data_IF_236075785184
#
_entry.id   IF_236075785184
#
_cell.length_a   1.000
_cell.length_b   1.000
_cell.length_c   1.000
_cell.angle_alpha   90.00
_cell.angle_beta   90.00
_cell.angle_gamma   90.00
#
_symmetry.space_group_name_H-M   'P 1'
#
loop_
_entity.id
_entity.type
_entity.pdbx_description
1 polymer ?
#
# COMPACT_ATOMS: atom_id res chain seq x y z
N UNK A 1 6.14 5.70 -23.81
CA UNK A 1 5.92 4.36 -23.29
C UNK A 1 5.01 3.86 -24.18
N UNK A 2 5.76 2.42 -24.28
CA UNK A 2 4.86 1.57 -25.72
C UNK A 2 3.37 1.04 -25.43
N UNK A 3 2.97 1.29 -25.92
CA UNK A 3 1.46 0.24 -25.63
C UNK A 3 1.80 -1.10 -25.85
N UNK A 4 1.79 -1.82 -24.90
CA UNK A 4 2.10 -3.57 -24.20
C UNK A 4 0.50 -3.50 -24.94
N UNK A 5 0.28 -4.92 -25.36
CA UNK A 5 -0.81 -5.44 -26.19
C UNK A 5 -1.55 -5.74 -24.15
N UNK A 6 -2.97 -5.38 -24.25
CA UNK A 6 -4.03 -6.20 -23.13
C UNK A 6 -4.33 -7.39 -23.02
N UNK A 7 -3.47 -8.50 -23.58
CA UNK A 7 -3.54 -9.99 -23.31
C UNK A 7 -3.77 -10.32 -21.39
N UNK A 8 -5.04 -10.42 -21.70
CA UNK A 8 -5.09 -11.30 -20.08
C UNK A 8 -5.15 -12.71 -20.29
N UNK A 9 -4.32 -13.08 -19.40
CA UNK A 9 -4.26 -14.42 -19.56
C UNK A 9 -5.37 -15.54 -18.61
N UNK A 10 -5.87 -14.83 -17.69
CA UNK A 10 -6.73 -15.36 -17.32
C UNK A 10 -7.31 -14.39 -15.68
N UNK A 11 -8.52 -14.37 -15.44
CA UNK A 11 -9.36 -13.45 -14.41
C UNK A 11 -9.39 -13.95 -13.24
N UNK A 12 -9.04 -13.71 -12.56
CA UNK A 12 -9.46 -14.58 -10.83
C UNK A 12 -10.86 -13.65 -10.25
N UNK A 13 -11.49 -12.76 -10.16
CA UNK A 13 -12.55 -12.20 -10.13
C UNK A 13 -12.64 -10.76 -10.58
N UNK A 14 -13.70 -10.10 -11.05
CA UNK A 14 -13.88 -8.94 -11.31
C UNK A 14 -14.74 -8.69 -10.16
N UNK A 15 -14.67 -6.85 -9.90
CA UNK A 15 -15.55 -5.74 -9.07
C UNK A 15 -16.98 -5.96 -10.25
N UNK A 16 -18.06 -5.68 -9.33
CA UNK A 16 -19.06 -5.40 -9.92
C UNK A 16 -19.21 -3.97 -10.22
N UNK A 17 -20.28 -3.24 -10.76
CA UNK A 17 -20.29 -2.29 -11.33
C UNK A 17 -20.24 -1.35 -10.21
N UNK A 18 -21.34 -1.82 -8.71
CA UNK A 18 -21.55 -1.01 -7.79
C UNK A 18 -20.31 -0.76 -7.14
N UNK A 19 -19.69 -1.85 -6.97
CA UNK A 19 -17.75 -2.19 -6.74
C UNK A 19 -17.01 -0.49 -6.84
N UNK A 20 -16.93 -0.98 -8.78
CA UNK A 20 -16.41 0.20 -9.40
C UNK A 20 -16.63 1.55 -8.91
N UNK A 21 -17.54 1.66 -9.13
CA UNK A 21 -18.65 3.15 -8.52
C UNK A 21 -18.44 3.53 -6.91
N UNK A 22 -18.50 2.71 -6.05
CA UNK A 22 -17.90 2.94 -4.29
C UNK A 22 -16.42 3.29 -4.56
N UNK A 23 -15.97 2.55 -5.20
CA UNK A 23 -14.11 2.47 -5.41
C UNK A 23 -13.75 4.21 -5.71
N UNK A 24 -14.79 4.62 -6.90
CA UNK A 24 -14.38 5.67 -7.89
C UNK A 24 -14.76 7.21 -6.69
N UNK A 25 -15.91 6.88 -6.04
CA UNK A 25 -16.59 7.66 -5.17
C UNK A 25 -15.39 7.71 -3.79
N UNK A 26 -15.02 7.07 -3.46
CA UNK A 26 -13.97 7.02 -2.44
C UNK A 26 -12.79 7.84 -2.97
N UNK A 27 -12.22 7.23 -3.89
CA UNK A 27 -10.83 8.21 -4.73
C UNK A 27 -11.07 9.68 -4.94
N UNK A 28 -12.48 9.84 -5.51
CA UNK A 28 -12.87 11.11 -5.81
C UNK A 28 -12.98 11.84 -4.51
N UNK A 29 -13.63 11.47 -3.69
CA UNK A 29 -13.40 12.50 -2.42
C UNK A 29 -11.99 12.81 -1.46
N UNK A 30 -11.51 11.68 -1.75
CA UNK A 30 -9.77 11.83 -1.27
C UNK A 30 -9.08 12.79 -1.82
N UNK A 31 -8.96 12.95 -2.92
CA UNK A 31 -8.41 13.38 -4.34
C UNK A 31 -8.89 14.80 -4.01
N UNK A 32 -9.79 14.91 -3.69
CA UNK A 32 -10.74 16.77 -2.98
C UNK A 32 -10.53 17.01 -1.92
N UNK A 33 -11.41 16.36 -0.90
CA UNK A 33 -11.01 16.45 0.74
C UNK A 33 -9.95 16.03 1.02
N UNK A 34 -8.89 14.98 0.69
CA UNK A 34 -7.80 14.54 1.79
C UNK A 34 -8.18 13.52 2.61
N UNK A 35 -9.61 13.05 2.62
CA UNK A 35 -9.98 11.94 3.43
C UNK A 35 -11.58 10.99 2.52
N UNK A 36 -11.19 9.92 2.80
CA UNK A 36 -12.53 9.27 2.59
C UNK A 36 -13.65 9.09 2.72
N UNK A 37 -14.95 8.77 2.73
CA UNK A 37 -15.79 9.68 2.45
C UNK A 37 -16.51 8.29 3.81
N UNK A 38 -17.36 8.80 4.62
CA UNK A 38 -18.32 7.77 5.72
C UNK A 38 -19.03 7.00 5.04
N UNK A 39 -19.36 5.80 5.53
CA UNK A 39 -19.88 4.59 4.64
C UNK A 39 -21.61 5.05 4.59
N UNK A 40 -21.98 5.82 5.71
CA UNK A 40 -23.27 6.60 5.56
C UNK A 40 -23.51 7.43 4.38
N UNK A 41 -21.93 8.21 4.18
CA UNK A 41 -22.10 9.50 2.71
C UNK A 41 -22.30 8.32 1.62
N UNK A 42 -21.93 7.47 1.72
CA UNK A 42 -21.56 6.00 0.10
C UNK A 42 -22.63 6.25 0.01
N UNK A 43 -23.49 5.38 0.61
CA UNK A 43 -24.53 4.80 0.96
C UNK A 43 -25.82 6.21 0.46
N UNK A 44 -25.60 7.63 0.52
CA UNK A 44 -26.56 8.89 0.59
C UNK A 44 -26.17 9.00 -1.22
N UNK A 45 -24.66 9.05 -1.42
CA UNK A 45 -24.78 9.99 -2.52
C UNK A 45 -24.69 8.98 -3.55
N UNK A 46 -24.59 7.36 -3.34
CA UNK A 46 -24.66 6.87 -4.43
C UNK A 46 -25.78 5.97 -4.99
N UNK A 47 -26.46 6.26 -3.68
CA UNK A 47 -28.44 5.66 -3.55
C UNK A 47 -28.02 4.15 -3.15
N UNK A 48 -27.38 3.79 -2.46
CA UNK A 48 -26.69 2.30 -2.50
C UNK A 48 -27.00 1.95 -0.83
N UNK A 49 -27.96 0.96 -0.85
CA UNK A 49 -27.89 0.13 0.35
C UNK A 49 -26.51 0.37 1.42
N UNK A 50 -26.92 0.07 2.30
CA UNK A 50 -25.55 -0.11 3.71
C UNK A 50 -24.94 -1.49 2.97
N UNK A 51 -25.57 -2.68 2.88
CA UNK A 51 -25.21 -4.06 2.80
C UNK A 51 -24.41 -4.05 1.55
N UNK A 52 -25.41 -3.27 0.45
CA UNK A 52 -24.18 -3.22 -1.26
C UNK A 52 -23.11 -2.51 -0.84
N UNK A 53 -23.12 -1.40 0.12
CA UNK A 53 -22.14 -0.43 0.32
C UNK A 53 -20.77 -1.46 1.09
N UNK A 54 -21.78 -2.06 2.11
CA UNK A 54 -20.21 -3.06 2.68
C UNK A 54 -19.85 -4.42 2.15
N UNK A 55 -20.96 -4.45 0.80
CA UNK A 55 -20.10 -5.85 0.37
C UNK A 55 -18.99 -5.23 -0.63
N UNK A 56 -19.29 -4.21 -1.28
CA UNK A 56 -18.64 -3.61 -1.69
C UNK A 56 -17.16 -2.91 -1.33
N UNK A 57 -17.23 -2.57 -0.09
CA UNK A 57 -15.83 -2.10 0.85
C UNK A 57 -15.02 -3.98 0.95
N UNK A 58 -16.03 -4.77 1.32
CA UNK A 58 -15.45 -5.97 1.68
C UNK A 58 -14.82 -6.70 0.59
N UNK A 59 -14.97 -6.63 -0.88
CA UNK A 59 -14.28 -6.47 -1.77
C UNK A 59 -13.62 -5.92 -2.13
N UNK A 60 -13.09 -4.66 -1.69
CA UNK A 60 -12.09 -3.39 -2.03
C UNK A 60 -10.91 -4.10 -1.15
N UNK A 61 -11.34 -4.36 0.35
CA UNK A 61 -10.36 -4.56 1.05
C UNK A 61 -9.69 -6.04 0.65
N UNK A 62 -10.53 -7.08 0.49
CA UNK A 62 -9.66 -8.35 -0.32
C UNK A 62 -9.11 -8.13 -1.69
N UNK A 63 -9.25 -7.15 -2.27
CA UNK A 63 -8.58 -6.88 -3.41
C UNK A 63 -7.35 -5.49 -2.95
N UNK A 64 -6.89 -5.56 -1.56
CA UNK A 64 -5.96 -4.65 -1.27
C UNK A 64 -6.16 -3.18 -1.71
N UNK A 65 -7.37 -3.06 -1.93
CA UNK A 65 -7.97 -1.62 -2.03
C UNK A 65 -7.90 -0.67 -1.20
N UNK A 66 -8.53 -1.01 -0.37
CA UNK A 66 -8.69 -0.45 1.13
C UNK A 66 -8.14 -1.11 2.60
N UNK A 67 -8.43 -0.97 3.65
CA UNK A 67 -8.61 -1.24 4.71
C UNK A 67 -9.27 -0.85 5.44
N UNK A 68 -9.97 -1.24 6.31
CA UNK A 68 -11.39 -1.11 6.95
C UNK A 68 -10.38 -0.88 8.41
N UNK A 69 -11.23 0.16 9.27
CA UNK A 69 -11.08 0.02 10.68
C UNK A 69 -11.34 -1.40 11.26
N UNK A 70 -10.54 -1.96 12.23
CA UNK A 70 -11.38 -3.15 13.03
C UNK A 70 -10.70 -2.75 14.80
N UNK A 71 -10.45 -3.84 15.11
CA UNK A 71 -10.85 -3.43 16.88
C UNK A 71 -9.40 -3.95 17.51
N UNK A 72 -8.36 -3.86 16.59
CA UNK A 72 -7.25 -4.19 16.93
C UNK A 72 -6.88 -2.82 16.94
N UNK A 73 -6.69 -1.89 15.79
CA UNK A 73 -7.05 -0.50 15.36
C UNK A 73 -7.79 0.77 15.91
N UNK A 74 -8.79 0.56 16.97
CA UNK A 74 -9.82 1.44 17.32
C UNK A 74 -9.19 2.02 17.96
N UNK A 75 -8.04 2.05 18.84
CA UNK A 75 -7.59 3.15 20.20
C UNK A 75 -6.49 2.93 19.96
N UNK A 76 -5.57 3.63 18.76
CA UNK A 76 -4.08 3.77 18.61
C UNK A 76 -4.38 4.74 18.46
N UNK A 77 -2.75 5.28 19.81
CA UNK A 77 -2.53 6.56 20.22
C UNK A 77 -1.09 6.37 19.62
N UNK A 78 -0.70 5.45 19.02
CA UNK A 78 0.59 5.12 18.23
C UNK A 78 0.73 4.96 17.05
N UNK A 79 1.26 5.57 15.62
CA UNK A 79 1.34 4.56 14.44
C UNK A 79 2.44 4.32 14.33
N UNK A 80 3.19 3.34 13.29
CA UNK A 80 4.39 2.99 13.19
C UNK A 80 5.90 3.25 14.04
N UNK A 81 5.20 3.22 15.63
CA UNK A 81 6.04 4.14 16.80
C UNK A 81 6.19 4.99 16.45
N UNK A 82 4.99 6.15 15.96
CA UNK A 82 5.70 7.62 16.04
C UNK A 82 3.76 7.83 17.30
N UNK A 83 3.98 8.98 17.45
CA UNK A 83 3.02 9.06 18.26
C UNK A 83 1.95 9.98 17.57
N UNK A 84 0.73 9.60 17.86
CA UNK A 84 -0.72 10.62 16.79
C UNK A 84 -0.36 11.97 17.06
N UNK A 85 -1.20 12.99 16.20
CA UNK A 85 -1.04 14.07 16.62
C UNK A 85 -2.27 14.13 17.59
N UNK A 86 -2.24 15.41 18.27
CA UNK A 86 -3.65 15.16 19.56
C UNK A 86 -5.18 15.04 18.97
N UNK A 87 -4.87 16.12 17.55
CA UNK A 87 -6.49 16.16 17.33
C UNK A 87 -6.62 15.38 15.95
N UNK A 88 -5.61 14.16 16.01
CA UNK A 88 -6.04 12.96 15.17
C UNK A 88 -6.98 11.70 15.78
N UNK A 89 -7.86 12.50 14.51
CA UNK A 89 -9.42 11.47 15.09
C UNK A 89 -9.34 10.18 13.42
N UNK A 90 -9.74 8.81 14.55
CA UNK A 90 -9.65 7.92 13.68
C UNK A 90 -11.10 7.36 13.36
N UNK A 91 -11.10 6.38 12.21
CA UNK A 91 -11.94 6.26 11.71
C UNK A 91 -12.80 5.26 12.71
N UNK A 92 -14.04 5.48 12.77
CA UNK A 92 -15.04 4.51 13.23
C UNK A 92 -15.01 3.02 13.20
N UNK A 93 -15.53 2.11 13.73
CA UNK A 93 -15.33 0.53 13.61
C UNK A 93 -16.19 0.45 12.25
N UNK A 94 -16.11 -0.67 11.82
CA UNK A 94 -16.20 -0.75 9.81
C UNK A 94 -16.08 0.74 8.40
N UNK A 95 -15.50 1.62 9.31
CA UNK A 95 -15.47 2.81 8.39
C UNK A 95 -13.78 2.73 7.55
N UNK A 96 -13.68 3.31 6.51
CA UNK A 96 -12.47 3.34 5.65
C UNK A 96 -11.24 3.93 6.57
N UNK A 97 -10.16 2.67 7.04
CA UNK A 97 -8.88 3.29 7.45
C UNK A 97 -7.78 3.89 6.64
N UNK A 98 -8.14 2.79 5.58
CA UNK A 98 -6.43 3.21 3.97
C UNK A 98 -7.53 3.13 3.02
N UNK A 99 -7.54 4.27 2.02
CA UNK A 99 -8.27 4.06 0.85
C UNK A 99 -6.77 4.28 0.19
N UNK A 100 -5.80 3.03 0.01
CA UNK A 100 -4.30 3.48 -0.64
C UNK A 100 -4.26 3.78 -1.87
N UNK A 101 -3.57 4.74 -1.65
CA UNK A 101 -2.37 4.68 -0.63
C UNK A 101 -2.41 5.53 0.55
N UNK A 102 -3.01 6.16 0.79
CA UNK A 102 -3.76 7.17 1.48
C UNK A 102 -4.31 6.56 2.94
N UNK A 103 -3.80 7.40 3.92
CA UNK A 103 -4.54 7.26 5.47
C UNK A 103 -5.82 8.20 5.79
N UNK A 104 -6.59 7.84 5.87
CA UNK A 104 -8.13 8.11 6.61
C UNK A 104 -8.12 8.89 7.92
N UNK A 105 -6.80 9.31 8.33
CA UNK A 105 -6.37 10.21 9.47
C UNK A 105 -5.35 10.56 9.64
N UNK A 106 -4.58 11.98 10.96
CA UNK A 106 -3.54 12.77 10.46
C UNK A 106 -2.72 11.73 11.21
N UNK A 107 -1.35 11.82 10.45
CA UNK A 107 -0.05 10.94 11.01
C UNK A 107 0.97 11.88 10.34
N UNK A 108 2.30 10.99 10.79
CA UNK A 108 3.71 11.60 10.63
C UNK A 108 3.99 11.76 8.93
N UNK A 109 3.11 11.05 8.26
CA UNK A 109 3.36 10.58 6.63
C UNK A 109 2.69 11.76 5.84
N UNK A 110 3.00 13.04 5.95
CA UNK A 110 2.20 14.55 5.33
C UNK A 110 2.39 14.31 3.77
N UNK A 111 1.40 14.22 2.72
CA UNK A 111 1.27 14.56 1.54
C UNK A 111 1.32 15.24 1.18
N UNK A 112 2.08 16.00 0.12
CA UNK A 112 1.68 17.73 -0.10
C UNK A 112 1.74 17.68 -1.43
N UNK A 113 0.72 18.53 -2.33
CA UNK A 113 0.43 18.47 -3.71
C UNK A 113 0.27 19.80 -4.20
N UNK A 114 0.99 20.52 -4.97
CA UNK A 114 0.80 21.78 -5.67
C UNK A 114 0.93 22.76 -4.37
N UNK A 115 1.63 22.57 -3.49
CA UNK A 115 2.02 23.58 -2.16
C UNK A 115 1.08 23.10 -1.11
N UNK A 116 -0.17 22.12 -1.31
CA UNK A 116 -1.16 22.33 -0.15
C UNK A 116 -1.07 20.99 0.39
N UNK A 117 -0.84 20.60 1.91
CA UNK A 117 -1.23 19.65 2.57
C UNK A 117 -2.58 19.16 3.06
N UNK A 118 -3.28 18.07 2.49
CA UNK A 118 -4.19 17.76 2.42
C UNK A 118 -3.91 16.40 3.11
N UNK A 119 -3.17 15.03 2.57
CA UNK A 119 -3.18 13.88 2.60
C UNK A 119 -2.56 13.44 3.51
N UNK A 120 -2.36 12.12 3.54
CA UNK A 120 -1.78 11.53 4.84
C UNK A 120 -1.34 9.77 4.17
N UNK A 121 -0.24 9.60 4.13
CA UNK A 121 0.48 8.26 3.77
C UNK A 121 0.03 7.42 4.40
N UNK A 122 -0.57 6.13 4.10
CA UNK A 122 -0.49 4.98 4.56
C UNK A 122 0.41 4.41 5.51
N UNK A 123 1.72 4.22 4.67
CA UNK A 123 2.42 4.02 4.90
C UNK A 123 4.23 4.09 3.95
N UNK A 124 5.33 3.68 4.13
CA UNK A 124 6.49 3.96 4.22
C UNK A 124 6.82 3.54 2.51
N UNK A 125 5.90 2.24 2.35
CA UNK A 125 6.21 1.49 1.23
C UNK A 125 5.55 1.83 -0.09
N UNK A 126 4.48 2.44 -0.10
CA UNK A 126 3.58 2.98 -1.34
C UNK A 126 3.78 4.46 -1.77
N UNK A 127 4.56 5.26 -0.39
CA UNK A 127 4.50 6.26 -0.86
C UNK A 127 5.95 6.89 -2.06
N UNK A 128 6.74 5.92 -2.73
CA UNK A 128 7.19 6.08 -3.48
C UNK A 128 6.51 6.00 -4.61
N UNK A 129 5.15 5.87 -4.63
CA UNK A 129 4.25 5.71 -6.39
C UNK A 129 3.02 6.77 -5.88
N UNK A 130 3.47 7.38 -4.63
CA UNK A 130 2.03 7.80 -4.14
C UNK A 130 1.63 9.06 -5.64
N UNK A 131 2.34 9.65 -6.70
CA UNK A 131 2.36 10.43 -7.45
C UNK A 131 1.59 10.59 -9.13
N UNK A 132 1.14 8.69 -8.46
CA UNK A 132 0.32 8.57 -9.49
C UNK A 132 -1.08 9.00 -9.37
N UNK A 133 -1.57 9.21 -7.97
CA UNK A 133 -2.49 9.42 -8.13
C UNK A 133 -3.14 10.88 -8.06
N UNK A 134 -2.11 11.95 -9.03
CA UNK A 134 -1.92 13.15 -8.85
C UNK A 134 -1.95 13.54 -10.24
N UNK A 135 -2.44 12.87 -11.39
CA UNK A 135 -1.46 13.22 -12.67
C UNK A 135 -1.22 14.67 -12.99
N UNK A 136 -0.06 14.41 -13.85
CA UNK A 136 0.92 15.88 -13.97
C UNK A 136 1.34 16.92 -13.11
N UNK A 137 1.14 16.43 -11.61
CA UNK A 137 1.28 17.15 -10.56
C UNK A 137 2.50 16.56 -9.42
N UNK A 138 3.16 17.10 -9.10
CA UNK A 138 4.37 17.12 -7.97
C UNK A 138 4.00 17.06 -6.99
N UNK A 139 4.40 15.93 -6.23
CA UNK A 139 3.83 15.14 -4.92
C UNK A 139 5.27 14.84 -4.09
N UNK A 140 4.81 15.79 -2.90
CA UNK A 140 5.75 15.35 -1.70
C UNK A 140 5.31 14.75 -0.81
N UNK A 141 5.98 13.63 -0.29
CA UNK A 141 6.26 13.12 1.32
C UNK A 141 6.43 13.44 2.01
N UNK A 142 6.35 13.77 3.17
CA UNK A 142 7.59 14.21 4.33
C UNK A 142 6.93 13.21 5.65
N UNK A 143 8.14 12.63 6.10
CA UNK A 143 7.65 11.95 6.83
C UNK A 143 9.52 12.21 8.13
N UNK A 144 9.12 11.03 9.10
CA UNK A 144 10.67 10.88 9.90
C UNK A 144 11.17 9.76 10.07
N UNK A 145 12.51 9.22 10.14
CA UNK A 145 13.21 7.72 9.99
C UNK A 145 12.53 7.42 11.80
N UNK A 146 12.09 6.24 11.60
CA UNK A 146 11.50 5.31 12.96
C UNK A 146 12.02 5.65 13.82
N UNK A 147 13.74 5.23 13.98
CA UNK A 147 14.90 4.68 14.47
C UNK A 147 15.36 6.52 15.14
N UNK A 148 15.27 7.28 14.53
CA UNK A 148 16.09 8.44 15.17
C UNK A 148 15.17 9.95 14.92
N UNK A 149 13.91 9.84 14.70
CA UNK A 149 13.42 11.04 14.70
C UNK A 149 13.71 12.18 13.52
N UNK A 150 15.08 11.81 12.87
CA UNK A 150 14.95 12.40 11.37
C UNK A 150 14.49 12.78 10.63
N UNK A 151 13.76 14.37 9.94
CA UNK A 151 13.29 14.12 8.59
C UNK A 151 13.33 13.38 7.43
N UNK A 152 12.50 13.00 7.26
CA UNK A 152 12.54 12.24 5.57
C UNK A 152 11.89 13.07 4.51
N UNK A 153 12.07 13.17 3.44
CA UNK A 153 11.13 13.21 1.99
C UNK A 153 11.60 12.84 0.99
N UNK A 154 10.20 12.37 0.43
CA UNK A 154 9.76 11.66 -1.23
C UNK A 154 9.23 12.86 -1.67
N UNK A 155 9.96 13.11 -3.40
CA UNK A 155 9.16 13.74 -4.10
C UNK A 155 9.00 13.04 -5.61
N UNK A 156 7.86 12.88 -5.96
CA UNK A 156 7.76 12.09 -6.75
C UNK A 156 6.45 12.90 -8.34
N UNK A 157 6.24 12.46 -9.36
CA UNK A 157 6.03 12.57 -10.37
C UNK A 157 5.09 11.68 -11.07
N UNK A 158 3.93 11.70 -11.26
CA UNK A 158 3.38 10.56 -12.52
C UNK A 158 3.58 9.33 -11.83
N UNK A 159 3.74 9.12 -11.12
CA UNK A 159 4.42 7.72 -10.28
C UNK A 159 5.98 7.27 -10.39
N UNK A 160 6.51 8.31 -10.51
CA UNK A 160 8.01 8.51 -10.38
C UNK A 160 8.84 8.90 -9.64
N UNK A 161 9.77 8.42 -9.33
CA UNK A 161 10.11 9.00 -8.29
C UNK A 161 11.52 10.18 -8.41
N UNK A 162 11.12 11.57 -8.31
CA UNK A 162 12.16 12.61 -8.73
C UNK A 162 13.47 12.86 -7.94
N UNK A 163 13.00 12.45 -6.34
CA UNK A 163 13.83 13.06 -5.35
C UNK A 163 13.91 12.46 -4.28
N UNK A 164 14.37 12.09 -3.22
CA UNK A 164 14.19 11.91 -1.94
C UNK A 164 15.28 12.61 -0.66
N UNK A 165 14.86 12.58 0.02
CA UNK A 165 16.06 12.82 1.52
C UNK A 165 15.75 12.25 2.94
N UNK A 166 17.13 12.17 3.37
CA UNK A 166 18.02 11.99 2.87
C UNK A 166 19.02 11.12 1.72
N UNK A 167 20.03 11.30 1.43
CA UNK A 167 20.00 10.19 -0.19
C UNK A 167 21.00 8.78 0.98
N UNK A 168 20.73 8.60 1.78
CA UNK A 168 21.00 7.82 2.34
C UNK A 168 19.91 6.70 2.97
N UNK A 169 18.59 7.50 2.34
CA UNK A 169 17.09 6.65 2.99
C UNK A 169 16.94 5.06 2.81
N UNK A 170 16.41 4.54 3.57
CA UNK A 170 15.94 3.28 3.65
C UNK A 170 14.52 2.77 3.89
N UNK A 171 13.85 1.93 3.49
CA UNK A 171 12.23 1.56 3.47
C UNK A 171 12.91 0.15 3.50
N UNK A 172 12.19 0.19 5.00
CA UNK A 172 11.72 -1.23 5.96
C UNK A 172 10.90 -1.62 5.25
N UNK A 173 10.56 -3.21 4.83
CA UNK A 173 9.39 -3.41 4.52
C UNK A 173 8.76 -4.74 5.26
N UNK A 174 8.27 -4.84 6.41
CA UNK A 174 8.23 -5.82 7.73
C UNK A 174 7.59 -7.08 7.67
N UNK A 175 6.52 -6.88 6.62
CA UNK A 175 6.13 -8.49 6.54
C UNK A 175 6.10 -8.63 4.68
N UNK A 176 6.33 -9.88 4.28
CA UNK A 176 5.84 -10.36 2.66
C UNK A 176 4.71 -11.11 2.63
N UNK A 177 4.18 -10.56 1.54
CA UNK A 177 2.71 -10.82 1.26
C UNK A 177 1.89 -11.68 1.57
N UNK A 178 2.99 -12.73 1.86
CA UNK A 178 2.14 -14.37 2.41
C UNK A 178 2.14 -14.22 3.99
N UNK A 179 2.28 -13.00 4.98
CA UNK A 179 2.48 -13.05 6.52
C UNK A 179 0.87 -12.08 6.29
N UNK A 180 0.74 -10.99 5.37
CA UNK A 180 -0.18 -10.42 5.62
C UNK A 180 -1.44 -10.77 6.50
N UNK A 181 -1.96 -11.58 6.37
CA UNK A 181 -3.49 -12.43 6.45
C UNK A 181 -3.18 -13.44 7.90
N UNK A 182 -2.19 -13.76 8.08
CA UNK A 182 -1.76 -15.09 9.28
C UNK A 182 -0.80 -14.63 10.08
N UNK A 183 -0.11 -13.74 10.40
CA UNK A 183 0.51 -13.34 11.50
C UNK A 183 -0.07 -13.24 12.82
N UNK A 184 0.44 -14.16 13.75
CA UNK A 184 -0.17 -14.66 14.73
C UNK A 184 -0.81 -13.48 15.79
N UNK A 185 -2.16 -13.23 15.92
CA UNK A 185 -2.64 -12.10 16.94
C UNK A 185 -3.20 -11.07 15.53
N UNK A 186 -2.80 -10.93 14.33
CA UNK A 186 -3.71 -9.99 13.49
C UNK A 186 -4.10 -10.87 12.14
N UNK A 187 -4.71 -12.18 12.85
CA UNK A 187 -5.40 -12.79 11.81
C UNK A 187 -6.53 -12.03 10.67
N UNK A 188 -6.54 -12.15 9.70
CA UNK A 188 -7.79 -11.52 8.50
C UNK A 188 -7.63 -9.81 8.89
N UNK A 189 -6.26 -9.35 9.49
CA UNK A 189 -5.83 -7.71 9.47
C UNK A 189 -5.39 -7.10 8.21
N UNK A 190 -5.80 -6.72 7.21
CA UNK A 190 -5.49 -5.56 6.05
C UNK A 190 -3.96 -4.10 6.50
N UNK A 191 -4.74 -3.93 7.99
CA UNK A 191 -3.56 -3.16 8.60
C UNK A 191 -2.98 -2.74 9.00
N UNK A 192 -2.40 -4.18 9.41
CA UNK A 192 -1.05 -4.80 10.18
C UNK A 192 0.06 -4.52 9.51
N UNK A 193 -0.11 -4.76 8.10
CA UNK A 193 1.53 -5.15 7.42
C UNK A 193 1.73 -4.25 6.79
N UNK A 194 0.88 -3.40 6.49
CA UNK A 194 1.29 -1.39 6.86
C UNK A 194 2.11 -1.25 8.14
N UNK A 195 1.58 -1.13 9.28
CA UNK A 195 2.04 -0.63 10.33
C UNK A 195 3.69 -1.11 11.12
N UNK A 196 3.92 -2.19 9.78
CA UNK A 196 5.74 -3.14 10.03
C UNK A 196 6.13 -2.41 8.97
N UNK A 197 5.99 -1.08 8.70
CA UNK A 197 6.54 -0.67 7.06
C UNK A 197 7.22 0.84 7.68
N UNK A 198 8.56 0.97 7.44
CA UNK A 198 9.16 2.42 8.48
C UNK A 198 10.72 2.29 7.44
N UNK A 199 10.23 4.06 7.53
CA UNK A 199 11.71 4.72 7.50
C UNK A 199 12.70 4.72 8.18
N UNK A 200 13.91 4.95 7.46
CA UNK A 200 15.50 4.75 8.11
C UNK A 200 15.87 5.69 7.35
N UNK A 201 16.61 6.29 8.10
CA UNK A 201 17.69 8.06 7.36
C UNK A 201 18.70 7.43 6.85
N UNK A 202 18.96 6.06 7.35
CA UNK A 202 20.17 5.32 6.87
C UNK A 202 20.37 3.70 7.20
N UNK A 203 21.35 3.24 6.74
CA UNK A 203 21.59 1.96 6.76
C UNK A 203 22.43 1.46 8.65
N UNK A 204 22.97 2.86 8.83
CA UNK A 204 23.24 2.63 10.39
C UNK A 204 21.99 2.54 11.59
N UNK A 205 21.26 3.76 11.16
CA UNK A 205 19.64 3.65 11.87
C UNK A 205 19.04 2.48 11.70
N UNK A 206 18.77 1.88 10.59
CA UNK A 206 17.96 0.55 10.09
C UNK A 206 19.08 -0.40 11.37
N UNK A 207 20.15 -0.79 11.69
CA UNK A 207 21.23 -1.66 11.92
C UNK A 207 21.25 -1.03 13.43
N UNK A 208 20.93 -0.02 14.33
CA UNK A 208 20.83 0.10 15.22
C UNK A 208 19.43 -0.38 15.90
N UNK A 209 18.24 -0.09 15.08
CA UNK A 209 16.84 -0.11 15.58
C UNK A 209 17.13 -1.92 15.24
N UNK A 210 17.25 -3.11 14.41
CA UNK A 210 17.55 -4.00 14.36
C UNK A 210 18.73 -4.62 15.28
N UNK A 211 19.62 -4.26 15.78
CA UNK A 211 20.27 -4.93 16.90
C UNK A 211 18.73 -5.32 18.25
N UNK A 212 18.33 -4.74 18.25
CA UNK A 212 16.69 -4.24 19.55
C UNK A 212 15.86 -5.02 18.82
N UNK A 213 15.73 -4.77 17.81
CA UNK A 213 14.74 -6.18 17.32
C UNK A 213 15.17 -7.42 16.18
N UNK A 214 16.02 -8.03 17.22
CA UNK A 214 16.55 -9.30 16.08
C UNK A 214 15.45 -10.19 15.29
N UNK A 215 14.44 -10.55 15.71
CA UNK A 215 13.48 -11.11 15.25
C UNK A 215 12.83 -10.92 14.27
N UNK A 216 12.14 -9.38 13.81
CA UNK A 216 11.52 -8.73 13.02
C UNK A 216 11.79 -9.00 11.90
N UNK A 217 11.31 -9.83 10.93
CA UNK A 217 11.06 -10.30 9.84
C UNK A 217 11.03 -8.97 8.59
N UNK A 218 11.01 -8.99 7.65
CA UNK A 218 11.91 -7.88 6.35
C UNK A 218 12.89 -7.48 5.60
N UNK A 219 13.21 -6.81 5.18
CA UNK A 219 13.85 -6.71 3.88
C UNK A 219 13.70 -4.77 3.83
N UNK A 220 15.36 -4.38 3.58
CA UNK A 220 15.66 -3.21 3.51
C UNK A 220 15.54 -2.85 2.00
N UNK A 221 15.02 -1.45 1.53
CA UNK A 221 15.21 -1.45 0.10
C UNK A 221 15.81 0.04 0.04
N UNK A 222 15.80 0.65 -1.36
CA UNK A 222 16.17 1.72 -1.49
C UNK A 222 15.07 2.69 -1.96
N UNK A 223 14.77 3.92 -1.82
CA UNK A 223 13.65 4.36 -2.61
C UNK A 223 12.89 4.22 -4.31
N UNK A 224 14.77 4.49 -4.56
CA UNK A 224 14.76 3.73 -5.68
C UNK A 224 14.39 2.39 -6.38
N UNK A 225 15.28 1.41 -5.77
CA UNK A 225 15.10 0.02 -6.18
C UNK A 225 13.03 0.08 -5.79
N UNK A 226 12.66 0.21 -4.29
CA UNK A 226 11.16 0.27 -4.09
C UNK A 226 10.07 0.77 -5.64
N UNK A 227 10.92 2.35 -5.81
CA UNK A 227 10.11 2.43 -6.79
C UNK A 227 9.85 2.06 -8.26
N UNK A 228 10.76 1.30 -8.84
CA UNK A 228 11.04 0.30 -9.69
C UNK A 228 10.13 -0.68 -9.51
N UNK A 229 10.53 -1.78 -8.85
CA UNK A 229 9.18 -2.53 -8.34
C UNK A 229 7.29 -2.00 -7.78
N UNK A 230 7.42 -0.82 -7.46
CA UNK A 230 5.76 -0.70 -7.15
C UNK A 230 5.51 -0.21 -8.41
N UNK A 231 6.01 0.59 -9.23
CA UNK A 231 5.59 0.74 -10.67
C UNK A 231 4.70 -0.57 -11.36
N UNK A 232 5.41 -1.44 -11.29
CA UNK A 232 4.76 -2.78 -11.96
C UNK A 232 3.79 -2.86 -11.24
N UNK A 233 3.21 -3.08 -9.57
CA UNK A 233 2.20 -2.94 -9.53
C UNK A 233 0.99 -1.80 -9.62
N UNK A 234 1.79 -1.10 -9.23
CA UNK A 234 1.00 0.09 -9.09
C UNK A 234 0.21 1.21 -10.52
N UNK A 235 0.89 0.38 -11.78
CA UNK A 235 0.68 1.18 -13.19
C UNK A 235 -0.80 1.30 -13.20
N UNK A 236 -1.40 1.62 -13.29
CA UNK A 236 -2.70 2.21 -14.05
C UNK A 236 -3.69 2.36 -12.51
N UNK A 237 -3.23 2.35 -11.69
CA UNK A 237 -3.95 2.60 -10.25
C UNK A 237 -4.57 4.51 -10.43
N UNK A 238 -4.09 5.29 -11.02
CA UNK A 238 -4.81 6.22 -11.35
C UNK A 238 -6.14 6.11 -11.58
N UNK A 239 -6.48 5.38 -12.43
CA UNK A 239 -7.60 4.70 -12.78
C UNK A 239 -8.48 4.46 -12.20
N UNK A 240 -9.85 4.98 -11.76
CA UNK A 240 -10.43 4.65 -10.22
C UNK A 240 -11.42 2.98 -10.57
N UNK A 241 -11.56 2.77 -11.79
CA UNK A 241 -11.59 1.45 -12.84
C UNK A 241 -10.47 0.09 -12.40
N UNK A 242 -9.82 0.46 -12.05
CA UNK A 242 -8.42 0.14 -11.66
C UNK A 242 -8.69 -1.66 -10.81
N UNK A 243 -7.96 -2.33 -11.31
CA UNK A 243 -8.21 -4.24 -10.78
C UNK A 243 -6.73 -4.38 -10.72
N UNK A 244 -5.58 -5.00 -9.68
CA UNK A 244 -4.71 -5.68 -9.73
C UNK A 244 -4.56 -6.46 -11.03
N UNK A 245 -3.29 -5.95 -11.73
CA UNK A 245 -2.53 -6.58 -12.39
C UNK A 245 -1.24 -7.44 -12.05
N UNK A 246 -1.13 -8.52 -12.58
CA UNK A 246 0.26 -9.38 -12.11
C UNK A 246 0.70 -9.18 -13.57
N UNK A 247 1.65 -8.32 -13.69
CA UNK A 247 2.67 -8.50 -15.38
C UNK A 247 3.59 -9.70 -14.82
N UNK A 248 3.35 -11.16 -15.35
CA UNK A 248 4.00 -12.18 -15.10
C UNK A 248 5.88 -11.81 -15.51
N UNK A 249 6.04 -11.72 -16.73
CA UNK A 249 7.30 -11.60 -17.59
C UNK A 249 8.16 -10.34 -16.84
N UNK A 250 7.45 -8.87 -16.42
CA UNK A 250 7.88 -7.70 -15.99
C UNK A 250 8.30 -8.35 -14.50
N UNK A 251 7.49 -8.98 -13.56
CA UNK A 251 7.62 -9.54 -12.29
C UNK A 251 8.99 -10.40 -11.98
N UNK A 252 9.47 -11.19 -13.76
CA UNK A 252 10.57 -12.04 -13.48
C UNK A 252 11.58 -11.04 -13.26
N UNK A 253 11.35 -10.11 -14.64
CA UNK A 253 12.69 -9.24 -14.87
C UNK A 253 13.18 -8.11 -14.05
N UNK A 254 11.97 -7.92 -13.21
CA UNK A 254 11.86 -7.06 -11.83
C UNK A 254 12.76 -7.48 -10.81
N UNK A 255 12.25 -8.61 -10.50
CA UNK A 255 12.88 -10.02 -9.55
C UNK A 255 14.66 -9.88 -9.50
N UNK A 256 14.99 -10.43 -10.70
CA UNK A 256 16.25 -10.52 -11.54
C UNK A 256 16.87 -9.31 -10.70
N UNK A 257 16.74 -8.38 -11.56
CA UNK A 257 17.44 -6.96 -11.27
C UNK A 257 17.29 -6.07 -9.97
N UNK A 258 16.27 -5.77 -9.18
CA UNK A 258 16.04 -6.34 -7.81
C UNK A 258 17.08 -6.71 -6.68
N UNK A 259 17.96 -7.73 -7.20
CA UNK A 259 18.88 -9.04 -6.97
C UNK A 259 17.87 -9.60 -5.78
N UNK A 260 16.65 -10.23 -6.13
CA UNK A 260 15.64 -10.72 -5.34
C UNK A 260 15.75 -12.16 -5.91
N UNK A 261 16.52 -12.93 -6.23
CA UNK A 261 17.30 -13.98 -7.06
C UNK A 261 18.67 -14.34 -6.33
N UNK A 262 18.52 -15.17 -4.94
CA UNK A 262 20.50 -15.94 -4.88
C UNK A 262 20.71 -16.72 -5.75
N UNK A 263 21.73 -16.42 -6.31
CA UNK A 263 22.59 -17.59 -6.95
C UNK A 263 22.62 -18.47 -6.08
N UNK A 264 22.31 -20.03 -5.99
CA UNK A 264 23.09 -21.11 -5.04
C UNK A 264 23.39 -22.34 -6.12
N UNK A 265 24.36 -22.19 -6.25
CA UNK A 265 24.95 -23.43 -7.71
C UNK A 265 24.25 -23.36 -8.49
N UNK A 266 24.05 -22.43 -9.35
CA UNK A 266 24.23 -22.23 -10.73
C UNK A 266 22.21 -21.65 -11.08
N UNK A 267 21.34 -22.50 -9.98
CA UNK A 267 19.93 -22.56 -10.08
C UNK A 267 19.39 -21.09 -9.53
N UNK A 268 18.71 -20.48 -9.94
CA UNK A 268 18.32 -18.82 -9.95
C UNK A 268 17.29 -19.74 -8.58
N UNK A 269 17.36 -19.45 -7.48
CA UNK A 269 16.73 -19.72 -5.92
C UNK A 269 15.78 -18.20 -5.79
N UNK A 270 14.29 -17.81 -6.05
CA UNK A 270 13.67 -17.40 -6.35
C UNK A 270 13.79 -16.63 -4.49
N UNK A 271 13.67 -15.56 -4.35
CA UNK A 271 13.49 -14.69 -2.72
C UNK A 271 12.17 -15.03 -2.68
N UNK A 272 12.25 -15.92 -1.64
CA UNK A 272 11.26 -16.22 -0.83
C UNK A 272 9.93 -15.16 -0.45
N UNK A 273 10.24 -14.20 -0.57
CA UNK A 273 9.35 -12.51 0.22
C UNK A 273 8.33 -12.31 -0.52
N UNK A 274 8.45 -13.27 -1.77
CA UNK A 274 7.49 -12.82 -2.92
C UNK A 274 6.53 -14.07 -3.40
N UNK A 275 7.05 -15.20 -2.44
CA UNK A 275 6.79 -16.02 -3.58
C UNK A 275 5.21 -16.95 -2.94
N UNK A 276 4.81 -16.52 -2.38
CA UNK A 276 3.51 -17.12 -1.59
C UNK A 276 2.61 -16.47 -2.01
N UNK A 277 1.86 -16.41 -3.22
CA UNK A 277 0.45 -16.42 -4.09
C UNK A 277 -0.46 -17.14 -3.62
N UNK A 278 0.18 -18.68 -3.95
CA UNK A 278 -0.69 -19.66 -3.34
C UNK A 278 -0.90 -19.28 -1.49
N UNK A 279 -0.03 -19.36 -0.67
CA UNK A 279 -0.43 -18.92 0.52
C UNK A 279 -1.65 -17.94 0.83
N UNK A 280 -1.15 -16.64 0.31
CA UNK A 280 -1.98 -15.62 0.21
C UNK A 280 -3.30 -16.18 -0.51
N UNK A 281 -3.47 -16.95 -1.77
CA UNK A 281 -4.83 -17.19 -2.16
C UNK A 281 -5.57 -18.16 -1.12
N UNK A 282 -5.02 -19.09 -0.44
CA UNK A 282 -5.55 -19.83 0.32
C UNK A 282 -5.88 -18.80 1.79
N UNK A 283 -5.25 -18.22 2.16
CA UNK A 283 -5.39 -17.25 3.46
C UNK A 283 -7.05 -16.35 3.24
N UNK A 284 -7.04 -15.93 2.30
CA UNK A 284 -8.14 -14.85 1.62
C UNK A 284 -9.04 -16.08 1.45
N UNK A 285 -9.41 -16.95 0.69
CA UNK A 285 -10.03 -18.22 1.07
C UNK A 285 -10.96 -17.93 2.26
N UNK A 286 -9.56 -18.28 3.30
CA UNK A 286 -9.68 -18.66 4.55
C UNK A 286 -10.28 -17.92 5.73
N UNK A 287 -10.27 -16.44 5.45
CA UNK A 287 -10.86 -15.16 5.87
C UNK A 287 -12.04 -14.60 4.81
N UNK A 288 -12.29 -15.66 4.31
CA UNK A 288 -14.10 -15.24 3.60
C UNK A 288 -13.63 -13.69 2.31
N UNK A 289 -11.83 -13.45 2.43
CA UNK A 289 -12.01 -12.62 1.05
C UNK A 289 -12.01 -13.50 -0.37
N UNK A 290 -12.66 -12.65 -0.98
CA UNK A 290 -12.37 -12.93 -2.52
C UNK A 290 -10.80 -11.65 -3.06
N UNK A 291 -10.20 -12.52 -4.06
CA UNK A 291 -9.03 -12.40 -4.69
C UNK A 291 -9.62 -11.68 -5.90
N UNK A 292 -9.11 -9.80 -6.39
CA UNK A 292 -9.61 -9.36 -7.42
C UNK A 292 -8.47 -8.69 -8.01
N UNK A 293 -7.69 -9.68 -9.11
CA UNK A 293 -6.62 -9.53 -10.32
C UNK A 293 -6.56 -9.92 -11.15
N UNK A 294 -5.61 -9.50 -12.41
CA UNK A 294 -5.97 -10.21 -13.79
C UNK A 294 -4.12 -10.64 -13.50
N UNK A 295 -4.00 -11.80 -14.48
CA UNK A 295 -2.98 -11.93 -14.60
C UNK A 295 -2.47 -12.14 -16.31
N UNK A 296 -1.79 -11.21 -16.49
CA UNK A 296 -1.37 -10.35 -17.45
C UNK A 296 0.26 -10.99 -17.98
N UNK A 297 0.13 -11.60 -19.50
CA UNK A 297 0.99 -12.13 -19.96
C UNK A 297 2.83 -11.16 -19.91
N UNK A 298 2.57 -9.91 -20.33
CA UNK A 298 3.70 -8.89 -20.41
C UNK A 298 3.84 -8.58 -18.97
#
# INVERSE_FOLDING_TARGET
MPKFSDTVLFHVNRYSDETKRVKRHIYESVLDTGRAPAVADICADLGLSAETVRRSLHDLEGGVIIALQNEQHLHLKEFMGQRLPKDCVLPGMGEIFYARPFANFKNHHRVFVGGEQKWFGECPVESVTISYFFPGKEVRMESVCHETGAPVSITGKDGMLLDYEPKSLRIYWGRPFGQWLTTPGHEGDFIFPCDMNYFFSSEEAFAAWKERNPREPGQLFTPIQLNHLLRIFNYGHERFDYQYHFPLLRLLAALVTAGLFRWRMLVPVPNLFFLSMAKLMRDAYRFQYRLFFDVKLW
#
